data_IF_047463563036
#
_entry.id   IF_047463563036
#
_cell.length_a   1.000
_cell.length_b   1.000
_cell.length_c   1.000
_cell.angle_alpha   90.00
_cell.angle_beta   90.00
_cell.angle_gamma   90.00
#
_symmetry.space_group_name_H-M   'P 1'
#
loop_
_entity.id
_entity.type
_entity.pdbx_description
1 polymer ?
#
# COMPACT_ATOMS: atom_id res chain seq x y z
N UNK A 1 -34.78 -38.10 47.53
CA UNK A 1 -34.08 -38.35 47.88
C UNK A 1 -34.10 -36.58 48.66
N UNK A 2 -33.56 -36.53 50.18
CA UNK A 2 -33.27 -35.06 50.39
C UNK A 2 -31.87 -34.46 49.84
N UNK A 3 -31.78 -33.47 49.15
CA UNK A 3 -30.30 -32.46 48.45
C UNK A 3 -30.07 -32.18 50.23
N UNK A 4 -28.49 -32.35 50.11
CA UNK A 4 -28.07 -31.99 51.26
C UNK A 4 -27.45 -30.11 50.97
N UNK A 5 -26.94 -29.87 51.76
CA UNK A 5 -26.41 -27.98 51.96
C UNK A 5 -25.31 -28.12 50.96
N UNK A 6 -24.50 -29.01 50.64
CA UNK A 6 -23.34 -29.13 50.33
C UNK A 6 -23.35 -29.14 48.38
N UNK A 7 -24.95 -30.03 48.03
CA UNK A 7 -24.82 -30.00 46.99
C UNK A 7 -25.76 -28.72 46.12
N UNK A 8 -26.12 -28.09 47.44
CA UNK A 8 -26.30 -26.18 46.98
C UNK A 8 -25.92 -25.52 46.83
N UNK A 9 -24.64 -25.35 47.48
CA UNK A 9 -23.11 -24.69 47.52
C UNK A 9 -22.69 -25.00 46.37
N UNK A 10 -22.48 -26.37 46.25
CA UNK A 10 -22.25 -26.63 44.92
C UNK A 10 -22.63 -25.92 43.19
N UNK A 11 -24.35 -26.16 43.46
CA UNK A 11 -25.10 -25.67 42.69
C UNK A 11 -25.14 -23.72 42.32
N UNK A 12 -24.76 -23.78 43.70
CA UNK A 12 -24.62 -21.88 43.44
C UNK A 12 -23.09 -21.69 42.43
N UNK A 13 -22.15 -22.12 43.34
CA UNK A 13 -20.82 -21.87 42.75
C UNK A 13 -20.82 -22.46 41.09
N UNK A 14 -21.64 -23.17 40.70
CA UNK A 14 -21.69 -23.85 38.98
C UNK A 14 -22.67 -23.14 38.42
N UNK A 15 -23.59 -22.19 39.38
CA UNK A 15 -23.84 -20.75 38.61
C UNK A 15 -23.31 -19.44 39.15
N UNK A 16 -21.45 -19.34 39.12
CA UNK A 16 -21.47 -18.32 39.06
C UNK A 16 -21.32 -17.44 37.25
N UNK A 17 -22.20 -17.10 37.17
CA UNK A 17 -22.66 -16.14 36.48
C UNK A 17 -21.30 -14.93 35.53
N UNK A 18 -20.49 -15.41 34.84
CA UNK A 18 -19.65 -14.38 34.49
C UNK A 18 -20.16 -13.47 33.15
N UNK A 19 -20.94 -12.44 34.26
CA UNK A 19 -21.50 -11.33 32.82
C UNK A 19 -19.81 -10.78 31.90
N UNK A 20 -20.85 -10.22 31.11
CA UNK A 20 -19.43 -9.57 30.40
C UNK A 20 -19.94 -8.66 30.44
N UNK A 21 -18.49 -7.04 30.13
CA UNK A 21 -18.81 -5.71 29.80
C UNK A 21 -18.70 -5.34 28.85
N UNK A 22 -18.95 -4.19 28.01
CA UNK A 22 -18.59 -4.20 27.12
C UNK A 22 -18.57 -2.41 27.03
N UNK A 23 -18.19 -1.34 26.13
CA UNK A 23 -18.62 0.17 26.23
C UNK A 23 -19.35 0.22 25.01
N UNK A 24 -20.68 0.96 24.98
CA UNK A 24 -21.48 1.35 23.90
C UNK A 24 -20.81 2.27 22.84
N UNK A 25 -21.68 2.82 21.85
CA UNK A 25 -21.03 3.83 21.05
C UNK A 25 -20.88 4.93 22.25
N UNK A 26 -21.52 5.63 22.69
CA UNK A 26 -21.36 6.45 23.63
C UNK A 26 -20.02 6.55 24.77
N UNK A 27 -19.47 5.75 24.62
CA UNK A 27 -18.34 5.13 25.94
C UNK A 27 -18.58 4.63 27.35
N UNK A 28 -20.22 4.44 27.01
CA UNK A 28 -20.58 4.19 28.92
C UNK A 28 -20.83 2.97 28.58
N UNK A 29 -19.93 2.35 30.02
CA UNK A 29 -19.77 0.67 30.35
C UNK A 29 -21.23 0.20 30.38
N UNK A 30 -21.61 -1.11 29.83
CA UNK A 30 -22.78 -1.91 29.78
C UNK A 30 -22.41 -3.46 30.25
N UNK A 31 -23.35 -3.87 30.69
CA UNK A 31 -23.26 -5.15 31.55
C UNK A 31 -24.25 -6.38 30.74
N UNK A 32 -24.07 -7.20 30.56
CA UNK A 32 -24.72 -8.10 30.00
C UNK A 32 -24.38 -9.34 31.33
N UNK A 33 -25.99 -9.60 31.93
CA UNK A 33 -26.00 -10.45 32.96
C UNK A 33 -26.50 -11.72 31.90
N UNK A 34 -26.36 -12.95 32.23
CA UNK A 34 -27.11 -14.43 32.21
C UNK A 34 -28.22 -13.88 32.30
N UNK A 35 -29.09 -14.74 31.39
CA UNK A 35 -30.63 -14.43 31.26
C UNK A 35 -30.66 -15.85 30.84
N UNK A 36 -32.41 -16.52 31.93
CA UNK A 36 -33.26 -18.04 31.39
C UNK A 36 -32.72 -18.61 32.42
N UNK A 37 -33.28 -20.03 32.24
CA UNK A 37 -32.65 -21.17 33.19
C UNK A 37 -31.51 -21.61 32.76
N UNK A 38 -31.21 -21.69 31.90
CA UNK A 38 -29.77 -22.51 31.34
C UNK A 38 -28.67 -21.25 31.96
N UNK A 39 -28.99 -20.41 32.09
CA UNK A 39 -27.64 -18.96 32.47
C UNK A 39 -27.10 -18.44 31.33
N UNK A 40 -27.39 -18.27 30.12
CA UNK A 40 -26.57 -17.77 28.64
C UNK A 40 -26.49 -16.69 28.89
N UNK A 41 -25.71 -15.77 28.32
CA UNK A 41 -25.22 -14.51 27.78
C UNK A 41 -25.80 -14.14 26.52
N UNK A 42 -26.69 -13.30 26.62
CA UNK A 42 -27.27 -12.64 25.56
C UNK A 42 -26.37 -11.40 25.45
N UNK A 43 -25.94 -11.81 24.00
CA UNK A 43 -24.96 -11.04 22.94
C UNK A 43 -25.71 -9.95 22.34
N UNK A 44 -27.72 -10.35 22.53
CA UNK A 44 -28.13 -9.17 21.04
C UNK A 44 -27.99 -7.93 21.35
N UNK A 45 -27.64 -7.53 22.56
CA UNK A 45 -27.20 -6.14 22.97
C UNK A 45 -25.94 -5.73 22.26
N UNK A 46 -24.92 -6.62 22.18
CA UNK A 46 -23.36 -6.21 22.13
C UNK A 46 -23.38 -6.13 20.62
N UNK A 47 -24.14 -7.42 19.60
CA UNK A 47 -24.31 -7.16 18.30
C UNK A 47 -25.28 -5.33 17.62
N UNK A 48 -26.08 -5.43 18.82
CA UNK A 48 -26.88 -4.46 17.93
C UNK A 48 -26.56 -2.84 18.79
N UNK A 49 -25.53 -3.20 19.40
CA UNK A 49 -24.85 -1.65 19.73
C UNK A 49 -23.16 -1.41 19.77
N UNK A 50 -22.96 -2.74 18.77
CA UNK A 50 -21.15 -2.52 18.54
C UNK A 50 -21.27 -2.33 17.03
N UNK A 51 -22.52 -1.71 16.56
CA UNK A 51 -22.40 -1.12 15.08
C UNK A 51 -22.74 -1.84 14.02
N UNK A 52 -22.96 -3.36 14.29
CA UNK A 52 -23.22 -3.94 13.03
C UNK A 52 -24.49 -3.39 12.45
N UNK A 53 -25.10 -2.65 12.03
CA UNK A 53 -25.85 -2.74 11.02
C UNK A 53 -25.95 -3.10 9.49
N UNK A 54 -26.32 -4.22 9.24
CA UNK A 54 -26.00 -4.52 7.80
C UNK A 54 -26.47 -3.64 6.95
N UNK A 55 -26.80 -2.51 6.58
CA UNK A 55 -27.27 -1.21 6.25
C UNK A 55 -26.14 -0.39 4.99
N UNK A 56 -25.36 -1.23 4.30
CA UNK A 56 -24.31 -0.69 3.61
C UNK A 56 -24.61 0.56 3.22
N UNK A 57 -23.88 1.76 4.06
CA UNK A 57 -24.20 3.48 3.64
C UNK A 57 -25.17 3.81 5.09
N UNK A 58 -23.90 4.92 5.66
CA UNK A 58 -24.89 5.14 6.17
C UNK A 58 -24.22 6.31 7.85
N UNK A 59 -23.59 7.29 7.24
CA UNK A 59 -23.95 8.67 8.01
C UNK A 59 -22.77 8.69 9.44
N UNK A 60 -21.57 8.25 9.03
CA UNK A 60 -20.78 8.80 10.77
C UNK A 60 -20.69 10.19 10.48
N UNK A 61 -20.99 10.88 11.42
CA UNK A 61 -21.17 12.25 11.55
C UNK A 61 -20.02 12.89 11.83
N UNK A 62 -19.10 12.22 12.41
CA UNK A 62 -17.51 12.46 12.67
C UNK A 62 -16.96 12.32 11.48
N UNK A 63 -17.28 11.54 10.55
CA UNK A 63 -16.41 11.17 9.46
C UNK A 63 -17.30 11.18 8.10
N UNK A 64 -17.90 12.91 7.43
CA UNK A 64 -18.50 12.87 6.59
C UNK A 64 -17.59 12.02 4.73
N UNK A 65 -18.33 11.55 4.18
CA UNK A 65 -17.97 11.00 3.25
C UNK A 65 -17.05 12.06 2.15
N UNK A 66 -16.16 11.72 1.38
CA UNK A 66 -15.49 12.34 0.47
C UNK A 66 -15.24 11.69 -0.47
N UNK A 67 -16.37 11.66 -1.83
CA UNK A 67 -16.36 10.04 -2.60
C UNK A 67 -16.90 9.26 -1.87
N UNK A 68 -18.16 9.06 -3.15
CA UNK A 68 -19.77 8.60 -2.27
C UNK A 68 -19.88 6.93 -2.02
N UNK A 69 -19.41 6.90 -0.35
CA UNK A 69 -20.12 6.42 0.32
C UNK A 69 -19.26 5.72 1.75
N UNK A 70 -17.67 5.30 1.07
CA UNK A 70 -17.18 4.60 2.54
C UNK A 70 -16.08 6.18 2.88
N UNK A 71 -15.73 5.83 4.74
CA UNK A 71 -14.92 6.30 5.39
C UNK A 71 -14.07 5.74 5.29
N UNK A 72 -12.58 6.92 5.64
CA UNK A 72 -11.04 6.70 5.33
C UNK A 72 -11.18 5.21 6.46
N UNK A 73 -11.63 4.65 7.44
CA UNK A 73 -11.67 4.07 8.00
C UNK A 73 -12.07 2.42 7.42
N UNK A 74 -13.27 2.12 6.69
CA UNK A 74 -13.41 1.20 5.81
C UNK A 74 -12.28 0.02 5.33
N UNK A 75 -11.48 0.71 4.90
CA UNK A 75 -10.22 -0.15 4.66
C UNK A 75 -9.39 -0.66 5.99
N UNK A 76 -8.86 -0.09 6.85
CA UNK A 76 -8.68 -0.26 8.60
C UNK A 76 -9.06 -1.22 8.85
N UNK A 77 -10.75 -1.19 9.07
CA UNK A 77 -11.75 -2.66 9.54
C UNK A 77 -11.88 -3.46 8.67
N UNK A 78 -11.70 -3.42 7.55
CA UNK A 78 -12.03 -4.31 6.51
C UNK A 78 -13.22 -4.88 6.35
N UNK A 79 -13.86 -3.57 5.90
CA UNK A 79 -14.93 -3.92 5.62
C UNK A 79 -14.85 -3.71 3.79
N UNK A 80 -13.61 -2.98 3.29
CA UNK A 80 -13.14 -3.13 2.17
C UNK A 80 -12.66 -4.31 1.80
N UNK A 81 -13.02 -5.33 0.52
CA UNK A 81 -12.78 -6.25 0.47
C UNK A 81 -12.85 -6.92 -0.77
N UNK A 82 -11.98 -7.75 -1.59
CA UNK A 82 -12.55 -8.62 -2.85
C UNK A 82 -11.64 -7.44 -3.81
N UNK A 83 -10.43 -6.55 -3.97
CA UNK A 83 -9.70 -6.02 -4.31
C UNK A 83 -9.32 -6.12 -5.41
N UNK A 84 -9.38 -6.24 -7.12
CA UNK A 84 -9.03 -6.88 -8.07
C UNK A 84 -8.66 -5.53 -8.43
N UNK A 85 -7.56 -6.20 -9.22
CA UNK A 85 -6.80 -4.76 -10.67
C UNK A 85 -7.58 -4.70 -12.13
N UNK A 86 -8.20 -3.78 -12.53
CA UNK A 86 -8.36 -2.92 -13.66
C UNK A 86 -7.10 -2.76 -14.39
N UNK A 87 -6.43 -1.70 -13.55
CA UNK A 87 -5.20 -0.64 -14.04
C UNK A 87 -4.46 -0.60 -13.20
N UNK A 88 -2.73 -0.59 -13.71
CA UNK A 88 -1.98 -0.20 -12.97
C UNK A 88 -0.96 0.89 -13.90
N UNK A 89 -0.59 1.76 -13.71
CA UNK A 89 0.34 2.28 -14.76
C UNK A 89 1.17 3.99 -13.97
N UNK A 90 1.50 4.86 -14.60
CA UNK A 90 1.46 6.12 -13.89
C UNK A 90 1.10 7.10 -15.45
N UNK A 91 -0.55 7.42 -15.55
CA UNK A 91 -0.98 8.16 -16.49
C UNK A 91 -0.64 9.68 -16.55
N UNK A 92 -1.17 10.03 -17.97
CA UNK A 92 -0.10 11.48 -18.19
C UNK A 92 -1.48 12.26 -18.07
N UNK A 93 -1.72 13.21 -16.94
CA UNK A 93 -2.84 13.56 -16.61
C UNK A 93 -3.22 15.00 -17.72
N UNK A 94 -2.39 15.00 -18.66
CA UNK A 94 -2.63 16.34 -19.39
C UNK A 94 -3.45 15.16 -20.96
N UNK A 95 -3.53 14.52 -20.95
CA UNK A 95 -4.80 13.13 -21.89
C UNK A 95 -5.61 12.32 -20.80
N UNK A 96 -6.33 12.15 -21.69
CA UNK A 96 -7.56 10.82 -21.07
C UNK A 96 -6.88 10.04 -21.16
N UNK A 97 -7.14 9.08 -20.24
CA UNK A 97 -6.89 7.67 -19.74
C UNK A 97 -8.52 6.72 -19.93
N UNK A 98 -8.18 6.09 -20.85
CA UNK A 98 -9.19 5.13 -21.04
C UNK A 98 -9.19 3.74 -20.16
N UNK A 99 -9.37 3.10 -19.47
CA UNK A 99 -9.72 1.87 -18.93
C UNK A 99 -10.35 1.03 -19.27
N UNK A 100 -9.89 -0.19 -20.17
CA UNK A 100 -11.03 -1.04 -20.11
C UNK A 100 -10.93 -2.14 -19.05
N UNK A 101 -12.43 -2.43 -18.65
CA UNK A 101 -11.90 -3.60 -17.11
C UNK A 101 -11.03 -4.89 -17.98
N UNK A 102 -11.10 -5.75 -16.79
CA UNK A 102 -10.72 -6.80 -16.88
C UNK A 102 -11.22 -7.62 -16.74
N UNK A 103 -12.54 -7.56 -16.22
CA UNK A 103 -13.82 -8.77 -15.51
C UNK A 103 -14.93 -8.42 -16.44
N UNK A 104 -15.29 -8.73 -17.30
CA UNK A 104 -16.54 -8.25 -18.19
C UNK A 104 -17.48 -7.68 -17.07
N UNK A 105 -17.98 -6.59 -17.41
CA UNK A 105 -19.37 -5.81 -15.91
C UNK A 105 -20.53 -6.92 -16.16
N UNK A 106 -20.88 -7.79 -17.29
CA UNK A 106 -22.57 -7.99 -17.61
C UNK A 106 -23.04 -6.84 -17.86
N UNK A 107 -24.17 -6.85 -17.14
CA UNK A 107 -25.34 -6.02 -17.27
C UNK A 107 -25.41 -4.62 -16.15
N UNK A 108 -24.54 -5.10 -14.99
CA UNK A 108 -23.85 -4.02 -14.30
C UNK A 108 -22.65 -3.33 -14.76
N UNK A 109 -22.32 -1.89 -14.23
CA UNK A 109 -21.38 -1.39 -14.15
C UNK A 109 -19.65 -2.22 -13.88
N UNK A 110 -19.86 -2.74 -12.92
CA UNK A 110 -18.76 -3.30 -12.26
C UNK A 110 -18.89 -4.83 -12.21
N UNK A 111 -19.94 -5.59 -12.94
CA UNK A 111 -20.36 -7.17 -12.42
C UNK A 111 -21.07 -6.75 -10.92
N UNK A 112 -20.04 -7.59 -10.29
CA UNK A 112 -20.61 -8.05 -9.21
C UNK A 112 -20.13 -7.18 -8.15
N UNK A 113 -19.20 -6.39 -8.30
CA UNK A 113 -18.32 -5.51 -7.67
C UNK A 113 -19.17 -4.11 -6.86
N UNK A 114 -18.93 -3.71 -5.84
CA UNK A 114 -19.41 -2.69 -5.28
C UNK A 114 -19.10 -0.87 -5.51
N UNK A 115 -17.76 -1.09 -5.93
CA UNK A 115 -17.66 0.12 -6.92
C UNK A 115 -15.91 -0.25 -6.78
N UNK A 116 -15.48 0.95 -7.54
CA UNK A 116 -13.78 1.27 -7.69
C UNK A 116 -12.51 2.36 -6.63
N UNK A 117 -11.87 1.19 -6.53
CA UNK A 117 -10.99 2.22 -5.68
C UNK A 117 -9.79 2.98 -6.27
N UNK A 118 -9.54 4.25 -6.04
CA UNK A 118 -8.64 4.76 -7.01
C UNK A 118 -7.31 5.04 -6.18
N UNK A 119 -5.87 4.91 -6.68
CA UNK A 119 -4.77 5.00 -5.81
C UNK A 119 -4.18 6.24 -6.80
N UNK A 120 -3.71 7.10 -6.27
CA UNK A 120 -2.45 8.05 -7.06
C UNK A 120 -1.77 8.78 -6.45
N UNK A 121 -0.88 10.25 -6.97
CA UNK A 121 -0.06 10.46 -6.14
C UNK A 121 -0.49 12.17 -6.87
N UNK A 122 0.25 13.21 -5.88
CA UNK A 122 -0.04 14.64 -6.64
C UNK A 122 0.92 14.98 -7.43
N UNK A 123 0.63 15.64 -8.39
CA UNK A 123 2.22 15.60 -9.32
C UNK A 123 1.85 17.40 -9.58
N UNK A 124 3.42 18.16 -8.88
CA UNK A 124 3.10 19.52 -8.36
C UNK A 124 4.06 20.40 -9.25
N UNK A 125 3.87 21.53 -10.53
CA UNK A 125 4.62 21.84 -11.44
C UNK A 125 4.54 23.53 -10.93
N UNK A 126 6.04 23.51 -11.01
CA UNK A 126 6.19 24.96 -10.67
C UNK A 126 6.28 26.02 -11.79
N UNK A 127 5.87 26.87 -11.02
CA UNK A 127 5.15 28.53 -12.48
C UNK A 127 5.99 29.45 -11.35
N UNK A 128 6.80 30.42 -12.91
CA UNK A 128 7.77 31.78 -12.32
C UNK A 128 7.03 32.69 -13.62
N UNK A 129 6.82 33.68 -13.45
CA UNK A 129 5.84 34.79 -13.97
C UNK A 129 4.87 33.76 -15.09
N UNK A 130 4.55 32.87 -15.07
CA UNK A 130 3.48 32.19 -16.40
C UNK A 130 4.31 31.24 -16.85
N UNK A 131 5.82 31.22 -16.70
CA UNK A 131 6.32 30.57 -16.95
C UNK A 131 6.62 28.78 -16.38
N UNK A 132 6.43 27.41 -16.77
CA UNK A 132 6.22 26.57 -16.63
C UNK A 132 7.95 25.98 -16.27
N UNK A 133 7.74 25.69 -14.58
CA UNK A 133 9.06 24.86 -14.22
C UNK A 133 9.05 23.65 -14.24
N UNK A 134 10.11 22.96 -13.20
CA UNK A 134 9.74 21.76 -12.95
C UNK A 134 9.05 21.19 -12.53
N UNK A 135 8.59 19.62 -12.56
CA UNK A 135 7.56 19.14 -12.32
C UNK A 135 8.14 17.84 -11.38
N UNK A 136 7.47 17.78 -9.88
CA UNK A 136 7.82 16.58 -9.10
C UNK A 136 6.69 16.52 -8.70
N UNK A 137 7.08 15.52 -7.75
CA UNK A 137 5.68 14.51 -6.69
C UNK A 137 5.53 15.09 -5.34
N UNK A 138 4.22 15.36 -4.81
CA UNK A 138 3.94 15.98 -3.36
C UNK A 138 3.46 14.43 -2.89
N UNK A 139 3.59 14.07 -1.57
CA UNK A 139 2.97 13.17 -0.73
C UNK A 139 1.17 13.37 -0.12
N UNK A 140 0.68 12.74 -0.86
CA UNK A 140 -0.84 13.33 -0.11
C UNK A 140 -1.08 12.96 1.04
N UNK A 141 -1.42 13.42 2.00
CA UNK A 141 -1.26 13.18 3.66
C UNK A 141 -3.53 13.68 3.54
N UNK A 142 -4.17 12.66 3.91
CA UNK A 142 -5.44 12.41 4.38
C UNK A 142 -5.54 12.95 5.63
N UNK A 143 -5.85 14.24 6.23
CA UNK A 143 -6.62 14.87 7.09
C UNK A 143 -8.14 15.51 6.97
N UNK A 144 -8.82 14.37 8.01
CA UNK A 144 -10.31 15.41 7.98
C UNK A 144 -10.27 16.60 8.49
N UNK A 145 -9.63 17.29 9.32
CA UNK A 145 -9.44 18.42 9.87
C UNK A 145 -8.92 19.39 9.27
N UNK A 146 -8.72 18.97 8.03
CA UNK A 146 -7.79 19.89 6.83
C UNK A 146 -6.79 20.27 7.61
N UNK A 147 -5.80 19.88 8.53
CA UNK A 147 -4.77 20.53 8.90
C UNK A 147 -3.23 20.25 8.07
N UNK A 148 -3.03 21.68 7.70
CA UNK A 148 -1.40 21.80 6.54
C UNK A 148 -0.52 20.58 8.03
N UNK A 149 0.08 20.07 6.74
CA UNK A 149 1.58 19.21 7.02
C UNK A 149 2.26 19.31 6.02
N UNK A 150 3.53 19.91 6.43
CA UNK A 150 4.60 20.47 6.02
C UNK A 150 5.86 19.52 5.12
N UNK A 151 5.41 19.49 3.84
CA UNK A 151 6.36 18.85 2.80
C UNK A 151 5.08 17.89 2.19
N UNK A 152 3.82 18.11 2.72
CA UNK A 152 2.94 16.97 1.98
C UNK A 152 1.32 17.92 1.07
N UNK A 153 0.79 17.24 0.32
CA UNK A 153 -0.46 17.64 -0.09
C UNK A 153 -1.96 17.60 0.75
N UNK A 154 -2.24 18.23 1.79
CA UNK A 154 -3.02 17.84 3.04
C UNK A 154 -4.74 18.24 2.14
N UNK A 155 -5.00 17.11 1.75
CA UNK A 155 -6.48 16.64 1.56
C UNK A 155 -7.70 16.41 2.58
N UNK A 156 -8.97 16.70 2.17
CA UNK A 156 -9.87 15.99 3.07
C UNK A 156 -10.83 15.38 2.60
N UNK A 157 -10.24 14.68 1.14
CA UNK A 157 -10.84 13.59 0.59
C UNK A 157 -10.31 12.25 0.99
N UNK A 158 -10.65 11.61 1.46
CA UNK A 158 -10.40 9.98 1.92
C UNK A 158 -9.34 9.25 0.77
N UNK A 159 -8.42 8.91 1.06
CA UNK A 159 -7.12 8.01 0.61
C UNK A 159 -7.20 6.28 1.04
N UNK A 160 -7.30 5.72 0.16
CA UNK A 160 -7.45 5.62 -1.16
C UNK A 160 -8.99 6.21 -1.41
N UNK A 161 -9.09 6.74 -2.73
CA UNK A 161 -10.53 7.14 -3.33
C UNK A 161 -11.32 6.09 -3.35
N UNK A 162 -12.77 5.90 -3.11
CA UNK A 162 -13.71 5.24 -3.09
C UNK A 162 -14.90 5.66 -4.01
N UNK A 163 -15.17 5.42 -4.99
CA UNK A 163 -16.21 5.63 -5.77
C UNK A 163 -17.31 4.57 -5.70
N UNK A 164 -18.71 4.42 -5.22
CA UNK A 164 -19.63 3.27 -5.96
C UNK A 164 -20.35 3.53 -6.92
N UNK A 165 -20.63 2.38 -7.58
CA UNK A 165 -21.46 1.85 -8.95
C UNK A 165 -22.61 2.82 -8.71
N UNK A 166 -23.13 3.09 -7.99
CA UNK A 166 -24.47 3.91 -7.97
C UNK A 166 -24.23 5.48 -8.41
N UNK A 167 -23.26 5.95 -8.29
CA UNK A 167 -22.37 6.82 -8.25
C UNK A 167 -21.48 7.55 -9.56
N UNK A 168 -21.25 6.41 -10.44
CA UNK A 168 -21.05 6.33 -11.75
C UNK A 168 -21.97 5.85 -12.74
N UNK A 169 -23.23 6.99 -13.18
CA UNK A 169 -24.15 6.61 -14.28
C UNK A 169 -23.78 6.62 -15.31
N UNK A 170 -23.98 5.06 -16.22
CA UNK A 170 -23.40 5.04 -17.42
C UNK A 170 -23.50 6.48 -18.15
N UNK A 171 -22.81 6.86 -19.38
CA UNK A 171 -22.67 7.91 -19.89
C UNK A 171 -22.76 9.89 -19.01
N UNK A 172 -22.46 9.56 -17.75
CA UNK A 172 -22.63 10.76 -17.13
C UNK A 172 -21.10 10.93 -16.34
N UNK A 173 -20.75 12.14 -16.35
CA UNK A 173 -19.50 12.48 -16.04
C UNK A 173 -19.68 12.74 -13.98
N UNK A 174 -19.10 11.90 -13.15
CA UNK A 174 -19.00 11.90 -11.85
C UNK A 174 -17.75 12.44 -11.60
N UNK A 175 -17.79 13.67 -10.52
CA UNK A 175 -16.47 14.74 -10.28
C UNK A 175 -16.05 14.21 -8.66
N UNK A 176 -14.52 14.03 -8.75
CA UNK A 176 -13.95 13.83 -7.61
C UNK A 176 -13.03 14.79 -7.44
N UNK A 177 -13.61 15.63 -6.28
CA UNK A 177 -13.00 16.76 -5.73
C UNK A 177 -11.68 16.43 -4.94
N UNK A 178 -10.23 16.73 -4.94
CA UNK A 178 -9.18 16.56 -4.06
C UNK A 178 -8.99 17.64 -3.35
N UNK A 179 -10.42 17.94 -2.24
CA UNK A 179 -10.19 19.06 -1.66
C UNK A 179 -9.61 19.22 -0.49
N UNK A 180 -8.64 20.26 -0.35
CA UNK A 180 -7.76 20.38 1.03
C UNK A 180 -7.23 21.69 0.92
N UNK A 181 -6.21 21.94 2.11
CA UNK A 181 -5.45 23.28 1.97
C UNK A 181 -4.06 23.03 1.30
N UNK A 182 -3.82 21.80 0.58
CA UNK A 182 -2.76 21.25 0.08
C UNK A 182 -1.58 21.64 0.61
N UNK A 183 -0.59 22.34 0.05
CA UNK A 183 0.69 22.61 1.04
C UNK A 183 0.58 23.34 1.52
N UNK A 184 -0.62 24.53 1.95
CA UNK A 184 -0.96 25.42 2.81
C UNK A 184 0.07 26.15 2.39
N UNK A 185 0.13 26.87 0.99
CA UNK A 185 0.75 27.81 0.54
C UNK A 185 -0.22 29.33 0.86
N UNK A 186 0.79 30.09 1.76
CA UNK A 186 -0.17 31.48 1.97
C UNK A 186 -0.46 32.53 0.62
N UNK A 187 -1.13 31.80 -0.65
CA UNK A 187 -1.10 32.68 -1.47
C UNK A 187 -2.59 32.85 -1.73
N UNK A 188 -2.68 33.85 -2.68
CA UNK A 188 -4.25 34.40 -2.78
C UNK A 188 -5.18 33.77 -3.93
N UNK A 189 -4.78 33.43 -4.21
CA UNK A 189 -5.76 32.44 -5.71
C UNK A 189 -5.01 31.01 -5.31
N UNK A 190 -6.32 30.06 -5.21
CA UNK A 190 -6.06 28.88 -4.96
C UNK A 190 -7.46 28.13 -5.46
N UNK A 191 -7.30 26.51 -5.72
CA UNK A 191 -8.27 25.54 -6.47
C UNK A 191 -7.56 24.48 -6.42
N UNK A 192 -8.48 23.46 -5.91
CA UNK A 192 -7.99 22.09 -5.97
C UNK A 192 -8.18 21.53 -6.99
N UNK A 193 -7.45 20.28 -7.53
CA UNK A 193 -7.35 19.64 -8.37
C UNK A 193 -8.71 18.51 -8.43
N UNK A 194 -9.04 17.67 -9.47
CA UNK A 194 -10.12 17.06 -9.72
C UNK A 194 -9.64 16.04 -10.42
N UNK A 195 -10.57 14.75 -10.29
CA UNK A 195 -10.90 13.85 -11.57
C UNK A 195 -12.39 13.52 -12.04
N UNK A 196 -12.34 13.59 -13.36
CA UNK A 196 -13.72 13.53 -14.18
C UNK A 196 -13.80 12.16 -14.50
N UNK A 197 -14.70 11.40 -14.55
CA UNK A 197 -14.85 9.71 -14.25
C UNK A 197 -16.37 9.94 -15.06
N UNK A 198 -15.89 9.16 -16.03
CA UNK A 198 -16.76 8.67 -17.01
C UNK A 198 -16.93 7.34 -17.44
N UNK A 199 -18.13 6.58 -17.00
CA UNK A 199 -18.38 5.24 -17.99
C UNK A 199 -19.17 5.05 -19.12
N UNK A 200 -18.29 4.99 -19.92
CA UNK A 200 -18.55 4.96 -21.25
C UNK A 200 -19.72 3.72 -21.65
N UNK A 201 -20.20 3.64 -22.47
CA UNK A 201 -21.50 2.55 -23.01
C UNK A 201 -20.65 1.79 -23.63
N UNK A 202 -19.76 1.72 -23.97
CA UNK A 202 -18.71 0.39 -24.29
C UNK A 202 -18.13 0.09 -23.25
N UNK A 203 -18.50 0.13 -22.16
CA UNK A 203 -18.23 -0.30 -20.59
C UNK A 203 -16.66 -0.20 -20.40
N UNK A 204 -16.07 1.13 -21.06
CA UNK A 204 -14.47 1.66 -20.38
C UNK A 204 -15.05 2.79 -19.86
N UNK A 205 -14.20 3.26 -18.74
CA UNK A 205 -13.88 4.12 -17.99
C UNK A 205 -12.90 5.40 -18.48
N UNK A 206 -13.56 6.48 -18.80
CA UNK A 206 -12.28 7.47 -19.23
C UNK A 206 -12.54 8.32 -17.83
N UNK A 207 -10.91 8.98 -17.80
CA UNK A 207 -10.42 9.03 -16.44
C UNK A 207 -9.46 10.77 -17.27
N UNK A 208 -10.22 11.76 -16.72
CA UNK A 208 -10.00 13.27 -17.59
C UNK A 208 -9.16 14.25 -15.91
N UNK A 209 -8.43 14.67 -16.05
CA UNK A 209 -8.23 15.68 -14.78
C UNK A 209 -7.99 17.18 -15.18
N UNK A 210 -8.88 17.72 -14.02
CA UNK A 210 -9.01 18.89 -13.55
C UNK A 210 -7.80 19.63 -13.03
N UNK A 211 -6.70 20.37 -13.46
CA UNK A 211 -5.66 21.14 -13.30
C UNK A 211 -6.06 22.36 -11.93
N UNK A 212 -5.82 21.65 -10.41
CA UNK A 212 -5.79 22.80 -9.63
C UNK A 212 -4.24 23.60 -9.21
N UNK A 213 -4.35 24.78 -8.22
CA UNK A 213 -3.31 25.74 -8.67
C UNK A 213 -3.22 26.54 -7.10
N UNK A 214 -2.20 26.77 -6.70
CA UNK A 214 -2.27 27.65 -5.53
C UNK A 214 -0.74 28.82 -6.17
N UNK A 215 -1.13 29.97 -6.13
CA UNK A 215 -0.34 31.02 -7.03
C UNK A 215 -1.12 32.55 -6.56
N UNK A 216 0.00 33.41 -6.67
CA UNK A 216 -0.14 34.59 -6.61
C UNK A 216 -1.46 35.27 -7.07
N UNK A 217 -1.89 34.44 -8.51
CA UNK A 217 -3.06 35.04 -9.15
C UNK A 217 -2.49 36.69 -10.10
N UNK A 218 -1.50 36.49 -10.37
CA UNK A 218 -0.84 37.72 -11.36
C UNK A 218 -1.48 37.65 -12.79
N UNK A 219 -2.43 38.69 -13.67
CA UNK A 219 -2.61 38.27 -14.54
C UNK A 219 -1.75 38.45 -15.95
N UNK A 220 -0.54 39.26 -15.45
CA UNK A 220 0.87 39.23 -16.47
C UNK A 220 1.29 38.09 -16.34
N UNK A 221 0.91 36.81 -15.30
CA UNK A 221 1.59 35.60 -15.35
C UNK A 221 2.10 35.41 -13.84
N UNK A 222 1.49 34.15 -13.35
CA UNK A 222 1.58 34.07 -12.16
C UNK A 222 2.81 33.04 -11.57
N UNK A 223 2.81 33.29 -10.16
CA UNK A 223 4.12 32.45 -9.73
C UNK A 223 3.32 31.63 -8.44
N UNK A 224 3.91 30.58 -8.81
CA UNK A 224 3.35 29.92 -7.57
C UNK A 224 4.00 28.02 -8.07
N UNK A 225 1.98 27.15 -7.90
CA UNK A 225 2.15 26.10 -8.99
C UNK A 225 0.96 25.65 -9.08
N UNK A 226 0.79 24.33 -10.04
CA UNK A 226 -0.05 23.86 -10.33
C UNK A 226 0.22 22.29 -9.83
N UNK A 227 -1.48 21.88 -9.69
CA UNK A 227 -1.42 20.80 -9.15
C UNK A 227 -2.41 19.67 -9.87
N UNK A 228 -2.02 18.57 -9.98
CA UNK A 228 -2.86 17.29 -11.01
C UNK A 228 -2.81 16.05 -9.28
N UNK A 229 -3.75 15.27 -9.72
CA UNK A 229 -3.78 14.14 -9.49
C UNK A 229 -3.67 13.32 -10.34
N UNK A 230 -2.88 12.21 -10.27
CA UNK A 230 -1.97 11.16 -11.08
C UNK A 230 -2.71 10.22 -10.96
N UNK A 231 -3.36 8.99 -11.55
CA UNK A 231 -3.76 7.58 -11.15
C UNK A 231 -3.01 6.81 -11.83
N UNK A 232 -2.67 6.38 -10.36
CA UNK A 232 -1.39 5.04 -10.72
C UNK A 232 -2.33 3.88 -10.70
N UNK A 233 -3.63 3.57 -9.93
CA UNK A 233 -4.17 2.24 -9.76
C UNK A 233 -5.37 2.72 -10.04
N UNK A 234 -6.13 1.65 -10.38
CA UNK A 234 -7.41 1.45 -10.36
C UNK A 234 -7.87 0.29 -10.05
N UNK A 235 -8.51 0.08 -9.40
CA UNK A 235 -8.86 -1.44 -8.89
C UNK A 235 -10.36 -1.30 -8.60
N UNK A 236 -11.49 -2.94 -8.84
CA UNK A 236 -12.95 -3.13 -8.13
C UNK A 236 -13.31 -3.84 -6.70
N UNK A 237 -13.47 -3.49 -6.32
CA UNK A 237 -13.80 -3.38 -4.65
C UNK A 237 -15.34 -4.32 -4.38
N UNK A 238 -15.54 -5.00 -3.32
CA UNK A 238 -16.78 -5.37 -3.14
C UNK A 238 -17.03 -4.95 -1.27
N UNK A 239 -17.86 -4.83 -0.76
CA UNK A 239 -18.09 -4.86 0.70
C UNK A 239 -18.26 -5.73 1.49
N UNK A 240 -17.98 -5.69 3.06
CA UNK A 240 -18.55 -6.67 4.12
C UNK A 240 -18.59 -5.74 5.10
N UNK A 241 -19.18 -6.66 6.03
CA UNK A 241 -19.21 -6.10 7.54
C UNK A 241 -17.69 -6.18 7.68
N UNK A 242 -17.50 -5.36 9.37
CA UNK A 242 -16.18 -5.03 9.68
C UNK A 242 -15.37 -6.32 9.94
N UNK A 243 -14.46 -6.98 9.75
CA UNK A 243 -13.40 -8.48 10.25
C UNK A 243 -12.22 -7.99 11.49
N UNK A 244 -12.57 -8.51 12.28
CA UNK A 244 -11.12 -8.74 13.13
C UNK A 244 -9.79 -8.98 12.62
N UNK A 245 -8.73 -7.53 12.89
CA UNK A 245 -7.83 -7.64 12.29
C UNK A 245 -6.72 -8.37 13.43
N UNK A 246 -5.93 -9.05 12.60
CA UNK A 246 -4.29 -9.95 13.14
C UNK A 246 -3.69 -8.87 13.47
N UNK A 247 -2.86 -9.41 14.45
CA UNK A 247 -2.41 -8.27 15.68
C UNK A 247 -0.77 -8.23 14.75
N UNK A 248 -0.33 -6.97 15.15
CA UNK A 248 0.41 -6.42 14.77
C UNK A 248 1.91 -8.04 14.78
N UNK A 249 3.11 -7.67 14.11
CA UNK A 249 4.37 -9.12 14.06
C UNK A 249 3.49 -10.10 14.03
N UNK A 250 2.63 -10.57 13.85
CA UNK A 250 1.80 -11.79 13.59
C UNK A 250 2.33 -12.72 12.33
N UNK A 251 3.09 -13.47 12.51
CA UNK A 251 3.86 -14.23 11.95
C UNK A 251 2.99 -15.07 11.00
N UNK A 252 3.05 -14.61 9.67
CA UNK A 252 2.31 -15.24 8.81
C UNK A 252 3.39 -15.91 7.45
N UNK A 253 4.65 -16.15 7.59
CA UNK A 253 5.57 -16.49 6.93
C UNK A 253 6.68 -16.62 7.66
N UNK A 254 7.37 -17.95 7.60
CA UNK A 254 8.67 -18.65 7.95
C UNK A 254 9.10 -19.41 7.00
N UNK A 255 10.46 -19.06 6.91
CA UNK A 255 11.26 -20.13 5.76
C UNK A 255 12.06 -19.48 5.04
N UNK A 256 12.71 -20.08 4.18
CA UNK A 256 13.50 -19.71 3.04
C UNK A 256 13.16 -19.86 1.36
N UNK A 257 12.51 -18.93 1.11
CA UNK A 257 11.42 -19.22 -0.33
C UNK A 257 11.86 -17.83 -1.01
N UNK A 258 11.82 -18.09 -2.52
CA UNK A 258 12.34 -17.06 -3.63
C UNK A 258 10.86 -17.29 -4.69
N UNK A 259 10.32 -16.20 -4.91
CA UNK A 259 8.78 -16.65 -5.66
C UNK A 259 7.58 -16.57 -5.02
N UNK A 260 6.59 -17.36 -5.03
CA UNK A 260 5.34 -17.44 -4.11
C UNK A 260 5.82 -17.97 -2.97
N UNK A 261 4.70 -17.03 -2.18
CA UNK A 261 5.79 -16.73 -0.55
C UNK A 261 4.03 -17.25 -0.09
N UNK A 262 3.54 -18.14 0.41
CA UNK A 262 2.12 -18.48 0.60
C UNK A 262 1.76 -17.76 2.53
N UNK A 263 1.11 -17.14 2.54
CA UNK A 263 1.02 -16.47 3.90
C UNK A 263 -0.39 -17.00 4.48
N UNK A 264 -0.17 -17.26 5.50
CA UNK A 264 -0.87 -18.27 6.85
C UNK A 264 -1.84 -17.28 7.67
N UNK A 265 -3.13 -17.37 7.83
CA UNK A 265 -3.73 -16.46 8.41
C UNK A 265 -4.16 -15.43 8.34
N UNK A 266 -3.84 -14.70 7.56
CA UNK A 266 -4.52 -13.50 6.35
C UNK A 266 -5.91 -14.47 5.30
N UNK A 267 -6.85 -13.13 5.23
CA UNK A 267 -7.89 -13.66 4.54
C UNK A 267 -7.12 -13.55 2.59
N UNK A 268 -8.01 -14.11 1.66
CA UNK A 268 -7.40 -14.22 0.32
C UNK A 268 -7.59 -12.88 0.12
N UNK A 269 -7.93 -11.77 0.53
CA UNK A 269 -7.39 -10.22 0.22
C UNK A 269 -7.18 -9.66 1.26
N UNK A 270 -6.77 -9.67 1.99
CA UNK A 270 -6.25 -9.29 3.07
C UNK A 270 -6.90 -7.94 4.29
N UNK A 271 -8.09 -8.41 3.76
CA UNK A 271 -9.11 -7.45 4.66
C UNK A 271 -8.98 -7.24 6.15
N UNK A 272 -8.05 -8.70 7.05
CA UNK A 272 -7.51 -8.65 7.80
C UNK A 272 -6.56 -8.39 8.54
N UNK A 273 -5.62 -8.00 7.10
CA UNK A 273 -4.33 -7.66 8.05
C UNK A 273 -4.47 -6.04 8.62
N UNK A 274 -3.74 -5.40 9.62
CA UNK A 274 -3.65 -3.67 10.27
C UNK A 274 -3.21 -3.03 9.08
N UNK A 275 -2.03 -2.65 8.99
CA UNK A 275 -1.71 -1.39 8.56
C UNK A 275 -1.12 -2.31 7.11
N UNK A 276 -1.18 -3.20 7.09
CA UNK A 276 -0.33 -3.56 5.93
C UNK A 276 0.38 -5.29 5.82
N UNK A 277 1.18 -5.47 5.17
CA UNK A 277 2.48 -6.93 5.30
C UNK A 277 4.20 -6.32 5.38
N UNK A 278 4.79 -6.38 6.28
CA UNK A 278 6.25 -6.38 6.56
C UNK A 278 7.03 -7.50 5.58
N UNK A 279 7.98 -7.41 4.99
CA UNK A 279 8.54 -8.35 4.59
C UNK A 279 9.69 -8.23 4.73
N UNK A 280 10.69 -9.38 5.20
CA UNK A 280 12.08 -9.83 5.33
C UNK A 280 12.89 -10.33 4.30
N UNK A 281 14.04 -10.02 3.74
CA UNK A 281 14.23 -11.17 2.92
C UNK A 281 15.51 -11.77 3.72
N UNK A 282 16.04 -12.86 3.57
CA UNK A 282 17.04 -13.16 3.84
C UNK A 282 18.35 -12.49 3.75
N UNK A 283 19.62 -13.19 4.63
CA UNK A 283 20.84 -11.79 4.80
C UNK A 283 21.31 -11.42 3.20
N UNK A 284 21.27 -13.06 2.60
CA UNK A 284 22.02 -13.14 1.14
C UNK A 284 21.07 -13.31 0.43
N UNK A 285 21.48 -12.73 -1.02
CA UNK A 285 20.65 -12.74 -2.83
C UNK A 285 21.94 -14.09 -3.09
N UNK A 286 21.21 -15.11 -3.84
CA UNK A 286 22.08 -16.29 -4.47
C UNK A 286 21.81 -15.56 -6.08
N UNK A 287 23.26 -15.31 -6.18
CA UNK A 287 23.50 -15.08 -7.79
C UNK A 287 23.24 -16.24 -9.07
N UNK A 288 24.23 -17.35 -8.36
CA UNK A 288 24.46 -18.58 -8.91
C UNK A 288 24.15 -19.46 -8.56
N UNK A 289 24.49 -20.94 -8.58
CA UNK A 289 24.50 -22.36 -7.62
C UNK A 289 25.21 -22.27 -6.73
N UNK A 290 26.14 -21.85 -6.63
CA UNK A 290 27.21 -21.60 -5.61
C UNK A 290 27.66 -19.74 -4.88
N UNK A 291 27.23 -19.09 -5.15
CA UNK A 291 27.97 -17.53 -4.82
C UNK A 291 26.32 -17.19 -4.82
N UNK A 292 26.69 -16.38 -3.29
CA UNK A 292 26.02 -15.40 -2.05
C UNK A 292 26.77 -13.99 -2.54
N UNK A 293 25.59 -12.89 -2.19
CA UNK A 293 25.72 -11.50 -2.31
C UNK A 293 24.99 -11.33 -0.72
N UNK A 294 25.73 -10.22 0.27
CA UNK A 294 24.93 -9.70 0.92
C UNK A 294 23.96 -8.96 0.62
N UNK A 295 22.44 -9.04 0.79
CA UNK A 295 21.36 -7.88 0.29
C UNK A 295 22.26 -6.34 0.84
N UNK A 296 22.70 -6.38 1.74
CA UNK A 296 23.22 -4.77 2.22
C UNK A 296 24.14 -4.34 1.19
N UNK A 297 25.21 -5.17 1.08
CA UNK A 297 26.18 -4.73 -0.56
C UNK A 297 25.45 -4.28 -1.66
N UNK A 298 23.87 -4.50 -1.87
CA UNK A 298 22.75 -4.83 -2.48
C UNK A 298 22.21 -3.57 -2.51
N UNK A 299 22.45 -2.68 -1.87
CA UNK A 299 21.37 -1.50 -1.11
C UNK A 299 20.26 -1.82 -0.87
N UNK A 300 19.74 -2.93 -1.06
CA UNK A 300 18.18 -3.49 -0.77
C UNK A 300 17.91 -3.36 1.14
N UNK A 301 17.04 -2.98 1.62
CA UNK A 301 16.80 -2.71 2.69
C UNK A 301 16.54 -4.20 2.99
N UNK A 302 16.89 -4.65 4.08
CA UNK A 302 16.19 -6.44 4.29
C UNK A 302 14.87 -6.42 4.65
N UNK A 303 14.38 -5.53 5.19
CA UNK A 303 12.76 -5.20 5.27
C UNK A 303 11.79 -4.01 4.69
N UNK A 304 10.92 -4.51 4.02
CA UNK A 304 10.47 -3.56 3.22
C UNK A 304 8.91 -3.80 3.92
N UNK A 305 7.94 -2.74 3.59
CA UNK A 305 6.46 -2.71 3.97
C UNK A 305 5.90 -2.33 2.40
N UNK A 306 4.72 -3.01 2.76
CA UNK A 306 3.61 -3.35 1.99
C UNK A 306 2.53 -2.41 2.35
N UNK A 307 2.08 -1.53 2.16
CA UNK A 307 0.82 -0.70 3.39
C UNK A 307 -0.54 -1.34 1.82
N UNK A 308 -1.38 -1.29 3.01
CA UNK A 308 -2.38 -1.90 3.02
C UNK A 308 -3.55 -1.49 1.49
N UNK A 309 -3.41 -0.48 1.83
CA UNK A 309 -4.23 -0.19 0.06
C UNK A 309 -3.12 -0.22 -0.97
N UNK A 310 -2.42 -0.66 -0.94
CA UNK A 310 -1.23 -1.60 -2.08
C UNK A 310 -1.73 -2.98 -2.45
N UNK A 311 -1.96 -3.76 -0.85
CA UNK A 311 -2.58 -4.87 -0.94
C UNK A 311 -3.68 -5.72 -1.73
N UNK A 312 -3.84 -5.31 -3.29
CA UNK A 312 -4.70 -5.44 -4.43
C UNK A 312 -4.23 -6.98 -5.30
N UNK A 313 -5.60 -7.28 -5.15
CA UNK A 313 -5.21 -8.76 -6.06
C UNK A 313 -4.90 -8.53 -7.23
N UNK A 314 -3.62 -9.10 -8.05
CA UNK A 314 -3.24 -8.95 -9.44
C UNK A 314 -1.77 -7.43 -9.42
N UNK A 315 -2.04 -6.55 -8.38
CA UNK A 315 -1.09 -5.34 -8.30
C UNK A 315 0.18 -6.23 -8.40
N UNK A 316 1.28 -5.15 -9.20
CA UNK A 316 2.45 -5.18 -9.36
C UNK A 316 3.47 -4.27 -8.07
N UNK A 317 4.16 -4.45 -7.25
CA UNK A 317 4.50 -3.41 -6.61
C UNK A 317 6.09 -3.52 -7.14
N UNK A 318 6.67 -2.67 -7.68
CA UNK A 318 8.09 -2.18 -8.07
C UNK A 318 8.60 -1.53 -6.98
N UNK A 319 9.56 -1.57 -6.40
CA UNK A 319 10.67 -1.93 -5.41
C UNK A 319 11.60 -1.01 -5.95
N UNK A 320 12.28 -0.03 -6.41
CA UNK A 320 13.74 0.69 -7.15
C UNK A 320 14.71 -0.42 -5.97
N UNK A 321 16.13 -0.36 -7.15
CA UNK A 321 16.54 -1.16 -5.93
C UNK A 321 18.19 -0.15 -6.72
N UNK A 322 18.97 0.86 -6.10
CA UNK A 322 19.97 1.59 -6.33
C UNK A 322 21.49 0.90 -6.28
N UNK A 323 21.99 0.61 -7.66
CA UNK A 323 23.27 -0.06 -7.40
C UNK A 323 24.55 1.10 -7.70
N UNK A 324 25.58 0.18 -6.93
CA UNK A 324 26.91 1.04 -7.35
C UNK A 324 27.93 -0.10 -6.21
N UNK A 325 28.01 -1.14 -6.31
CA UNK A 325 29.11 -1.95 -5.40
C UNK A 325 29.32 -3.47 -6.10
N UNK A 326 30.66 -3.70 -5.57
CA UNK A 326 31.46 -5.18 -5.86
C UNK A 326 31.11 -6.16 -5.03
N UNK A 327 30.67 -7.21 -5.65
CA UNK A 327 30.69 -8.52 -4.71
C UNK A 327 31.92 -9.54 -4.78
N UNK A 328 32.53 -9.43 -3.59
CA UNK A 328 33.91 -10.92 -3.73
C UNK A 328 32.94 -11.90 -3.25
N UNK A 329 33.23 -12.86 -3.27
CA UNK A 329 33.38 -14.60 -3.75
C UNK A 329 33.99 -15.39 -2.51
N UNK A 330 34.84 -14.21 -1.98
CA UNK A 330 35.71 -15.09 -0.49
C UNK A 330 34.73 -15.60 0.62
N UNK A 331 34.02 -16.59 0.79
CA UNK A 331 33.62 -17.11 1.60
C UNK A 331 33.75 -16.88 3.36
N UNK A 332 34.59 -16.25 3.46
CA UNK A 332 35.99 -15.86 4.47
C UNK A 332 35.57 -14.18 5.01
N UNK A 333 35.03 -13.10 4.46
CA UNK A 333 34.98 -11.98 5.16
C UNK A 333 33.80 -10.73 4.22
N UNK A 334 33.28 -10.37 5.17
CA UNK A 334 32.21 -9.47 4.01
C UNK A 334 32.85 -8.41 3.84
N UNK A 335 33.08 -8.00 2.57
CA UNK A 335 33.54 -6.63 2.14
C UNK A 335 33.25 -5.28 2.72
N UNK A 336 34.61 -4.89 3.18
CA UNK A 336 33.76 -3.12 3.53
C UNK A 336 33.86 -2.51 2.74
N UNK A 337 33.32 -1.25 2.58
CA UNK A 337 32.96 -0.49 1.79
C UNK A 337 33.23 -1.21 0.07
N UNK A 338 32.49 0.44 -0.44
CA UNK A 338 32.69 0.47 -1.86
C UNK A 338 33.96 1.24 -2.56
N UNK A 339 34.89 0.38 -3.20
CA UNK A 339 35.47 0.34 -4.04
C UNK A 339 35.13 1.12 -5.31
N UNK A 340 35.78 2.45 -5.30
CA UNK A 340 35.75 3.02 -6.85
C UNK A 340 36.56 2.54 -7.61
N UNK A 341 36.15 1.59 -8.71
CA UNK A 341 36.73 1.22 -9.91
C UNK A 341 36.97 2.27 -10.77
N UNK A 342 38.12 2.48 -11.57
CA UNK A 342 38.26 2.63 -13.13
C UNK A 342 38.91 1.46 -14.19
N UNK A 343 38.30 1.18 -14.70
CA UNK A 343 38.38 -0.04 -15.87
C UNK A 343 39.79 0.62 -16.55
N UNK A 344 40.97 -0.01 -17.13
CA UNK A 344 42.42 0.21 -17.80
C UNK A 344 42.81 -1.07 -18.39
N UNK A 345 43.14 -1.17 -19.66
CA UNK A 345 43.27 -1.83 -20.49
C UNK A 345 43.32 -3.52 -19.78
N UNK A 346 41.94 -4.16 -19.71
CA UNK A 346 41.75 -5.38 -19.40
C UNK A 346 41.99 -5.36 -17.95
N UNK A 347 42.25 -4.55 -17.04
CA UNK A 347 42.17 -4.76 -15.69
C UNK A 347 41.25 -3.94 -14.88
N UNK A 348 40.48 -4.12 -13.87
CA UNK A 348 40.48 -3.29 -13.08
C UNK A 348 40.96 -2.51 -11.95
N UNK A 349 41.20 -1.28 -12.22
CA UNK A 349 41.67 -0.43 -10.97
C UNK A 349 41.19 -0.33 -9.82
N UNK A 350 41.37 -0.68 -8.51
CA UNK A 350 40.66 -0.54 -7.24
C UNK A 350 41.20 1.15 -7.03
N UNK A 351 40.80 1.55 -6.20
CA UNK A 351 41.41 3.07 -6.06
C UNK A 351 40.80 2.33 -4.37
N UNK A 352 41.39 2.36 -3.61
CA UNK A 352 41.64 2.92 -2.29
C UNK A 352 41.79 3.90 -2.17
N UNK A 353 41.01 4.47 -0.95
CA UNK A 353 40.82 6.03 -0.45
C UNK A 353 41.55 6.71 -0.48
N UNK A 354 43.05 5.82 0.09
CA UNK A 354 43.66 6.47 1.20
C UNK A 354 45.45 5.45 0.22
N UNK A 355 46.40 6.18 0.03
CA UNK A 355 47.72 6.17 -0.08
C UNK A 355 47.86 5.21 -1.60
N UNK A 356 47.59 5.80 -2.96
CA UNK A 356 48.75 5.59 -3.93
C UNK A 356 47.87 4.13 -5.00
N UNK A 357 47.81 4.80 -6.20
CA UNK A 357 47.40 3.46 -7.15
C UNK A 357 48.59 2.34 -7.10
N UNK A 358 47.80 1.22 -6.31
CA UNK A 358 48.84 0.34 -6.48
C UNK A 358 48.28 -1.00 -7.38
N UNK A 359 48.47 -2.01 -8.00
CA UNK A 359 48.42 -2.63 -8.83
C UNK A 359 48.26 -4.15 -8.37
N UNK A 360 47.22 -4.37 -7.92
CA UNK A 360 46.57 -6.31 -6.91
C UNK A 360 46.52 -6.83 -8.34
N UNK A 361 46.85 -7.76 -8.51
CA UNK A 361 46.53 -9.11 -9.08
C UNK A 361 45.19 -9.46 -7.99
N UNK A 362 44.40 -8.98 -7.41
CA UNK A 362 42.81 -9.71 -6.48
C UNK A 362 42.35 -11.34 -7.51
N UNK A 363 42.78 -12.01 -7.39
CA UNK A 363 42.02 -13.67 -7.49
C UNK A 363 40.38 -13.59 -7.60
N UNK A 364 40.16 -12.17 -6.78
CA UNK A 364 38.46 -12.11 -6.79
C UNK A 364 37.49 -11.64 -7.69
N UNK A 365 36.44 -12.41 -8.30
CA UNK A 365 35.77 -11.84 -9.11
C UNK A 365 34.77 -11.35 -8.88
N UNK A 366 34.68 -10.03 -9.90
CA UNK A 366 34.00 -8.51 -9.71
C UNK A 366 32.94 -8.88 -10.99
N UNK A 367 32.06 -8.02 -10.04
CA UNK A 367 30.85 -8.11 -11.15
C UNK A 367 29.82 -6.55 -10.89
N UNK A 368 29.30 -5.75 -12.41
CA UNK A 368 29.10 -4.54 -12.15
C UNK A 368 27.38 -4.78 -12.13
N UNK A 369 26.96 -4.06 -11.20
CA UNK A 369 25.23 -4.17 -11.18
C UNK A 369 24.55 -3.04 -11.57
N UNK A 370 23.97 -3.29 -12.62
CA UNK A 370 23.09 -1.84 -13.22
C UNK A 370 21.72 -1.43 -12.14
N UNK A 371 21.22 -0.57 -12.13
CA UNK A 371 20.26 -0.21 -11.20
C UNK A 371 18.82 -0.81 -11.65
N UNK A 372 18.17 -1.26 -10.66
CA UNK A 372 16.96 -2.44 -10.95
C UNK A 372 15.98 -2.14 -10.26
N UNK A 373 15.26 -3.32 -10.16
CA UNK A 373 13.64 -2.93 -9.65
C UNK A 373 12.94 -4.26 -8.86
N UNK A 374 12.95 -5.05 -8.21
CA UNK A 374 12.00 -6.03 -7.82
C UNK A 374 10.54 -5.97 -7.46
N UNK A 375 9.93 -6.74 -7.96
CA UNK A 375 8.43 -6.56 -8.02
C UNK A 375 7.81 -7.65 -7.38
N UNK A 376 7.12 -6.94 -6.45
CA UNK A 376 6.26 -8.16 -5.43
C UNK A 376 4.68 -7.54 -5.95
N UNK A 377 4.42 -9.21 -6.53
CA UNK A 377 2.95 -9.77 -6.89
C UNK A 377 2.07 -9.76 -6.14
N UNK A 378 1.28 -9.00 -5.44
CA UNK A 378 -0.32 -9.41 -5.41
C UNK A 378 -0.99 -10.53 -5.49
N UNK A 379 -1.20 -11.55 -4.97
CA UNK A 379 -2.41 -12.76 -5.21
C UNK A 379 -3.33 -12.89 -3.84
N UNK A 380 -4.24 -13.90 -4.61
CA UNK A 380 -5.49 -14.30 -2.97
C UNK A 380 -4.44 -15.30 -2.35
N UNK A 381 -4.24 -14.68 -0.99
CA UNK A 381 -3.33 -15.22 0.53
C UNK A 381 -1.89 -15.73 0.26
N UNK A 382 -1.45 -15.28 -0.79
CA UNK A 382 -0.01 -15.22 -1.49
C UNK A 382 0.45 -13.88 -1.97
N UNK A 383 1.78 -13.26 -1.30
CA UNK A 383 2.71 -12.86 -2.16
C UNK A 383 3.85 -13.41 -3.25
N UNK A 384 3.90 -12.84 -4.38
CA UNK A 384 5.18 -13.33 -5.24
C UNK A 384 6.38 -12.42 -5.17
N UNK A 385 7.40 -12.62 -4.54
CA UNK A 385 8.54 -11.90 -4.78
C UNK A 385 9.72 -12.15 -6.11
N UNK A 386 9.82 -11.58 -7.07
CA UNK A 386 10.27 -11.64 -7.87
C UNK A 386 11.14 -10.68 -8.46
N UNK A 387 12.64 -10.98 -8.15
CA UNK A 387 13.57 -10.34 -8.52
C UNK A 387 14.18 -10.29 -9.45
N UNK A 388 14.05 -9.55 -11.09
CA UNK A 388 14.13 -9.56 -12.27
C UNK A 388 15.10 -8.09 -12.70
N UNK A 389 16.54 -8.57 -12.54
CA UNK A 389 17.33 -7.63 -13.48
C UNK A 389 18.77 -8.26 -13.75
N UNK A 390 19.78 -8.37 -14.85
CA UNK A 390 20.50 -8.75 -15.38
C UNK A 390 21.76 -8.01 -14.54
N UNK A 391 22.44 -9.07 -14.45
CA UNK A 391 24.12 -8.46 -13.82
C UNK A 391 24.87 -8.32 -15.14
N UNK A 392 25.51 -7.56 -15.48
CA UNK A 392 26.21 -6.75 -15.79
C UNK A 392 27.75 -7.28 -15.93
N UNK A 393 29.20 -6.89 -17.10
CA UNK A 393 29.97 -7.63 -17.12
C UNK A 393 31.60 -7.39 -16.43
N UNK A 394 32.63 -7.98 -16.31
CA UNK A 394 33.93 -8.00 -16.77
C UNK A 394 33.93 -8.62 -17.75
N UNK A 395 33.99 -7.58 -18.75
CA UNK A 395 35.05 -8.23 -20.33
C UNK A 395 34.56 -9.20 -21.25
N UNK A 396 33.65 -9.34 -21.74
CA UNK A 396 33.78 -9.89 -23.34
C UNK A 396 33.34 -11.00 -23.57
N UNK A 397 32.23 -11.73 -22.29
CA UNK A 397 31.12 -12.81 -22.64
C UNK A 397 29.89 -12.43 -21.87
N UNK A 398 28.92 -12.13 -22.14
CA UNK A 398 27.32 -11.80 -21.24
C UNK A 398 27.14 -12.99 -20.78
N UNK A 399 27.48 -12.76 -18.99
CA UNK A 399 26.78 -14.02 -18.33
C UNK A 399 25.60 -13.08 -17.53
N UNK A 400 24.55 -13.27 -18.30
CA UNK A 400 23.49 -13.13 -17.63
C UNK A 400 23.42 -13.78 -15.99
N UNK A 401 23.74 -13.11 -14.92
CA UNK A 401 22.99 -13.37 -13.43
C UNK A 401 22.04 -13.17 -12.82
N UNK A 402 20.91 -13.85 -12.46
CA UNK A 402 19.88 -13.52 -12.04
C UNK A 402 19.91 -13.76 -10.24
N UNK A 403 20.04 -12.30 -9.51
CA UNK A 403 20.05 -12.62 -8.32
C UNK A 403 18.77 -12.71 -7.68
N UNK A 404 18.66 -14.02 -7.45
CA UNK A 404 17.60 -14.44 -6.27
C UNK A 404 17.49 -13.95 -4.95
N UNK A 405 16.34 -13.31 -4.72
CA UNK A 405 16.08 -12.80 -3.42
C UNK A 405 15.23 -13.84 -2.49
N UNK A 406 15.89 -14.25 -1.70
CA UNK A 406 14.63 -15.29 -0.55
C UNK A 406 13.86 -14.55 0.18
N UNK A 407 12.81 -14.56 0.93
CA UNK A 407 11.86 -13.81 1.36
C UNK A 407 12.13 -14.86 2.71
N UNK A 408 12.41 -14.46 4.12
CA UNK A 408 12.79 -15.37 4.98
C UNK A 408 11.49 -14.95 6.05
N UNK A 409 10.55 -14.00 5.98
CA UNK A 409 9.55 -13.66 7.04
C UNK A 409 8.51 -13.03 6.07
N UNK A 410 7.34 -13.22 6.61
CA UNK A 410 6.53 -12.04 6.25
C UNK A 410 5.26 -11.80 7.78
N UNK A 411 5.50 -10.65 7.87
CA UNK A 411 4.52 -10.14 9.36
C UNK A 411 3.71 -8.97 9.13
N UNK A 412 2.54 -9.09 9.95
CA UNK A 412 1.73 -7.60 9.98
C UNK A 412 2.46 -6.52 11.06
N UNK A 413 2.15 -5.36 10.47
CA UNK A 413 2.91 -4.39 11.13
C UNK A 413 1.43 -3.01 11.35
N UNK A 414 1.45 -2.62 12.42
CA UNK A 414 0.96 -1.20 12.71
C UNK A 414 2.25 -0.26 12.83
N UNK A 415 2.18 0.92 11.76
CA UNK A 415 2.18 1.98 12.20
C UNK A 415 2.29 2.90 13.57
#
# INVERSE_FOLDING_TARGET
>A
MAENALTKVARIAAGSAMGATYKDKDGKQQVIKPTGDANYLDLSGVITNSGSSSDGGGTNPDNPSAGADYYAGSLADGEITERNLEWSGTDDPTKDLTVTFNDDPGTKIFGQYDGITILGHIQKIALDKGVVGDTSEVDLNYDSKNTKKDGYYTTTAPYPIYIKTESLPAGQTANVPINGVGEGLDNSNEKSPELNLTFNSDKTLTINHVMGYSNDGDSAGATGFNYYFVVDTLATFSTQGAVAQLPPSVNLFSGLTSGDVMTVGPSSFYENVMDGLEVTFDDYATISSNEKVAISSLKIDKTFKIPKEKLIIGNIINFPMNYLDYADLSSSSPVKSAITGKYLNNKITVLETDDGSSYYNDPHTYYAIDAGVFNVKVSKGKINVMCTKLLGEPSGIWLKYTAKLKVNKVTTYKN
#
